data_IF_169434438097
#
_entry.id   IF_169434438097
#
_cell.length_a   1.000
_cell.length_b   1.000
_cell.length_c   1.000
_cell.angle_alpha   90.00
_cell.angle_beta   90.00
_cell.angle_gamma   90.00
#
_symmetry.space_group_name_H-M   'P 1'
#
loop_
_entity.id
_entity.type
_entity.pdbx_description
1 polymer ?
#
# COMPACT_ATOMS: atom_id res chain seq x y z
N UNK A 1 -7.29 21.08 1.03
CA UNK A 1 -7.74 21.05 -0.50
C UNK A 1 -7.19 23.10 -0.28
N UNK A 2 -6.77 23.24 -1.18
CA UNK A 2 -5.99 24.74 -1.61
C UNK A 2 -7.10 25.15 -2.96
N UNK A 3 -8.48 25.66 -2.20
CA UNK A 3 -9.57 26.09 -3.47
C UNK A 3 -9.57 28.01 -2.89
N UNK A 4 -9.80 28.31 -3.54
CA UNK A 4 -10.23 29.81 -3.87
C UNK A 4 -11.00 30.20 -3.22
N UNK A 5 -10.86 31.58 -2.08
CA UNK A 5 -12.58 32.02 -1.37
C UNK A 5 -12.83 33.15 -2.00
N UNK A 6 -13.58 33.35 -2.12
CA UNK A 6 -14.52 34.57 -3.18
C UNK A 6 -15.93 34.62 -1.62
N UNK A 7 -15.85 33.95 -0.47
CA UNK A 7 -17.18 33.74 0.43
C UNK A 7 -17.01 34.90 1.49
N UNK A 8 -18.16 35.65 1.72
CA UNK A 8 -17.97 36.05 2.81
C UNK A 8 -18.13 35.54 3.96
N UNK A 9 -17.69 36.41 5.16
CA UNK A 9 -17.34 35.48 6.12
C UNK A 9 -18.53 35.25 7.31
N UNK A 10 -18.77 34.36 7.42
CA UNK A 10 -19.51 33.60 8.51
C UNK A 10 -20.74 32.96 7.70
N UNK A 11 -20.99 32.47 6.51
CA UNK A 11 -21.89 31.79 5.89
C UNK A 11 -21.19 30.26 5.46
N UNK A 12 -20.99 29.00 6.34
CA UNK A 12 -20.88 27.74 6.14
C UNK A 12 -21.93 27.99 4.78
N UNK A 13 -21.59 27.51 3.24
CA UNK A 13 -22.13 27.13 2.35
C UNK A 13 -22.18 25.77 1.81
N UNK A 14 -22.80 25.13 1.80
CA UNK A 14 -22.93 23.41 0.98
C UNK A 14 -22.32 22.68 1.23
N UNK A 15 -21.00 22.91 0.28
CA UNK A 15 -19.33 22.24 0.05
C UNK A 15 -18.97 22.41 1.88
N UNK A 16 -19.06 23.66 2.14
CA UNK A 16 -18.07 23.82 3.41
C UNK A 16 -18.57 22.62 4.69
N UNK A 17 -20.16 22.33 4.93
CA UNK A 17 -20.63 22.03 5.79
C UNK A 17 -20.58 19.95 5.83
N UNK A 18 -19.41 20.03 4.78
CA UNK A 18 -19.39 18.23 4.63
C UNK A 18 -18.35 18.16 4.93
N UNK A 19 -17.72 17.03 5.89
CA UNK A 19 -16.50 16.70 6.11
C UNK A 19 -15.46 15.95 4.85
N UNK A 20 -14.41 16.83 4.60
CA UNK A 20 -13.81 16.04 3.31
C UNK A 20 -12.89 15.26 3.68
N UNK A 21 -13.07 14.90 5.14
CA UNK A 21 -12.03 13.38 5.31
C UNK A 21 -12.35 12.34 4.42
N UNK A 22 -11.22 11.65 4.03
CA UNK A 22 -11.65 9.99 3.00
C UNK A 22 -12.10 9.20 4.66
N UNK A 23 -13.48 8.52 3.61
CA UNK A 23 -14.01 7.90 4.65
C UNK A 23 -13.30 6.09 4.45
N UNK A 24 -12.76 5.76 3.45
CA UNK A 24 -12.39 4.25 3.13
C UNK A 24 -11.06 4.23 2.27
N UNK A 25 -10.19 3.89 2.08
CA UNK A 25 -9.09 3.83 1.37
C UNK A 25 -9.34 2.32 0.46
N UNK A 26 -9.26 1.91 -1.11
CA UNK A 26 -9.09 0.64 -1.13
C UNK A 26 -8.50 0.53 -2.65
N UNK A 27 -7.21 -0.48 -2.12
CA UNK A 27 -6.12 -0.69 -2.39
C UNK A 27 -5.91 -1.24 -3.44
N UNK A 28 -5.40 -1.79 -4.59
CA UNK A 28 -5.44 -2.82 -5.67
C UNK A 28 -3.95 -3.08 -6.23
N UNK A 29 -3.81 -4.65 -5.88
CA UNK A 29 -1.84 -4.96 -6.17
C UNK A 29 -1.05 -4.02 -5.62
N UNK A 30 -1.22 -3.47 -4.75
CA UNK A 30 0.06 -2.03 -4.10
C UNK A 30 1.42 -2.91 -3.42
N UNK A 31 2.14 -2.32 -4.33
CA UNK A 31 3.83 -2.65 -3.75
C UNK A 31 3.67 -1.55 -2.06
N UNK A 32 3.71 -2.36 -0.90
CA UNK A 32 3.05 -1.63 0.34
C UNK A 32 4.79 -1.41 0.76
N UNK A 33 5.78 -2.41 -0.17
CA UNK A 33 7.39 -1.85 0.90
C UNK A 33 8.29 -2.23 -0.20
N UNK A 34 8.69 -1.58 -0.66
CA UNK A 34 9.35 -1.31 -1.58
C UNK A 34 10.86 -1.61 -1.33
N UNK A 35 11.08 -1.56 0.29
CA UNK A 35 12.52 -2.14 0.69
C UNK A 35 12.09 -4.12 0.78
N UNK A 36 11.56 -4.53 0.56
CA UNK A 36 10.71 -5.47 0.37
C UNK A 36 11.27 -6.30 -1.17
N UNK A 37 12.38 -6.17 -0.85
CA UNK A 37 12.96 -7.08 -2.75
C UNK A 37 13.59 -8.08 -2.32
N UNK A 38 14.08 -8.96 -3.52
CA UNK A 38 15.10 -9.73 -3.74
C UNK A 38 15.43 -10.54 -2.97
N UNK A 39 14.06 -11.59 -2.51
CA UNK A 39 13.94 -12.82 -1.42
C UNK A 39 13.88 -13.85 -2.27
N UNK A 40 14.73 -15.07 -1.82
CA UNK A 40 14.57 -16.48 -2.65
C UNK A 40 13.49 -16.86 -3.28
N UNK A 41 11.81 -16.42 -2.51
CA UNK A 41 10.81 -16.97 -3.07
C UNK A 41 10.37 -16.01 -4.40
N UNK A 42 10.75 -15.23 -4.67
CA UNK A 42 10.62 -14.37 -5.41
C UNK A 42 10.99 -14.81 -6.79
N UNK A 43 9.64 -14.65 -8.05
CA UNK A 43 9.99 -15.16 -9.36
C UNK A 43 10.47 -14.05 -10.02
N UNK A 44 11.36 -14.65 -11.53
CA UNK A 44 11.91 -13.44 -12.04
C UNK A 44 10.88 -12.11 -12.55
N UNK A 45 10.13 -12.20 -12.78
CA UNK A 45 9.19 -11.36 -12.75
C UNK A 45 8.83 -10.18 -12.20
N UNK A 46 8.54 -10.49 -10.82
CA UNK A 46 8.36 -9.55 -10.07
C UNK A 46 9.32 -8.97 -9.03
N UNK A 47 10.58 -9.82 -9.14
CA UNK A 47 12.02 -9.19 -8.97
C UNK A 47 12.05 -8.03 -9.88
N UNK A 48 12.26 -8.15 -11.03
CA UNK A 48 12.39 -7.45 -12.29
C UNK A 48 11.71 -6.53 -12.09
N UNK A 49 10.11 -6.45 -11.85
CA UNK A 49 9.54 -5.23 -11.45
C UNK A 49 9.93 -4.20 -10.09
N UNK A 50 9.88 -5.56 -9.39
CA UNK A 50 10.06 -3.99 -7.83
C UNK A 50 11.49 -3.80 -7.53
N UNK A 51 12.54 -4.35 -7.98
CA UNK A 51 13.61 -3.48 -8.76
C UNK A 51 13.57 -2.66 -9.64
N UNK A 52 13.16 -2.59 -10.19
CA UNK A 52 12.50 -1.40 -11.57
C UNK A 52 11.76 -0.20 -10.45
N UNK A 53 10.82 -0.34 -10.24
CA UNK A 53 9.95 0.40 -9.25
C UNK A 53 11.55 1.54 -7.95
N UNK A 54 11.67 0.51 -7.32
CA UNK A 54 13.27 0.67 -6.32
C UNK A 54 14.13 2.29 -7.44
N UNK A 55 14.85 1.40 -8.37
CA UNK A 55 15.32 1.94 -9.14
C UNK A 55 15.40 3.45 -9.69
N UNK A 56 14.19 3.08 -10.53
CA UNK A 56 13.28 4.38 -11.45
C UNK A 56 12.76 5.38 -10.36
N UNK A 57 11.89 4.70 -9.21
CA UNK A 57 11.31 5.63 -8.12
C UNK A 57 12.23 6.67 -7.24
N UNK A 58 13.07 5.69 -6.66
CA UNK A 58 14.15 6.27 -5.43
C UNK A 58 15.51 6.78 -6.38
N UNK A 59 15.64 6.57 -7.33
CA UNK A 59 17.16 7.28 -7.92
C UNK A 59 18.22 6.35 -7.83
N UNK A 60 17.55 4.72 -7.53
CA UNK A 60 18.76 3.60 -7.28
C UNK A 60 18.63 2.50 -6.93
N UNK A 61 19.36 1.19 -7.23
CA UNK A 61 19.24 -0.16 -6.44
C UNK A 61 19.69 0.13 -5.27
N UNK A 62 19.23 -0.89 -4.15
CA UNK A 62 19.02 -1.01 -3.12
C UNK A 62 20.20 -1.34 -2.70
N UNK A 63 21.24 -1.16 -1.66
CA UNK A 63 22.36 -2.30 -1.30
C UNK A 63 22.27 -3.61 -1.05
N UNK A 64 22.70 -4.75 -1.35
CA UNK A 64 22.38 -5.60 -1.22
C UNK A 64 23.71 -6.12 -0.89
N UNK A 65 23.45 -6.87 0.72
CA UNK A 65 24.05 -7.78 1.82
C UNK A 65 24.43 -9.08 0.74
N UNK A 66 25.39 -9.88 1.70
CA UNK A 66 26.06 -11.10 1.25
C UNK A 66 24.80 -12.44 1.12
N UNK A 67 23.53 -12.03 1.54
CA UNK A 67 22.63 -13.24 1.96
C UNK A 67 21.50 -12.56 1.35
N UNK A 68 21.98 -11.64 -0.30
CA UNK A 68 21.13 -11.45 -1.11
C UNK A 68 19.89 -10.43 -0.47
N UNK A 69 19.96 -9.95 0.85
CA UNK A 69 19.14 -9.11 1.58
C UNK A 69 19.12 -7.50 1.46
N UNK A 70 18.15 -6.77 1.57
CA UNK A 70 19.15 -5.20 1.79
C UNK A 70 20.00 -4.87 3.08
N UNK A 71 20.71 -4.44 2.34
CA UNK A 71 21.83 -4.12 3.34
C UNK A 71 21.61 -2.91 4.97
N UNK A 72 20.96 -1.88 3.87
CA UNK A 72 20.45 -0.50 4.52
C UNK A 72 19.15 0.02 3.58
N UNK A 73 18.18 -0.11 4.43
CA UNK A 73 16.59 0.60 3.55
C UNK A 73 16.18 1.86 3.36
N UNK A 74 17.61 2.34 4.06
CA UNK A 74 17.31 4.05 3.79
C UNK A 74 15.98 4.77 3.06
N UNK A 75 16.14 5.10 2.04
CA UNK A 75 15.33 6.02 1.08
C UNK A 75 14.34 5.12 0.81
N UNK A 76 14.10 3.19 0.70
CA UNK A 76 13.28 2.69 0.47
C UNK A 76 12.44 2.47 1.57
N UNK A 77 12.54 2.39 2.34
CA UNK A 77 12.13 2.32 4.27
C UNK A 77 11.38 3.31 3.78
N UNK A 78 11.33 4.66 4.06
CA UNK A 78 11.25 5.88 4.16
C UNK A 78 9.77 5.83 2.72
N UNK A 79 9.95 5.24 1.90
CA UNK A 79 9.27 5.63 0.17
C UNK A 79 8.28 4.05 0.73
N UNK A 80 8.58 3.45 1.89
CA UNK A 80 7.16 2.21 2.43
C UNK A 80 5.92 2.77 2.71
N UNK A 81 4.51 2.41 2.77
CA UNK A 81 3.90 2.94 3.06
C UNK A 81 3.74 2.20 4.45
N UNK A 82 3.93 0.94 4.38
CA UNK A 82 3.91 -0.20 5.69
C UNK A 82 4.39 0.56 6.72
N UNK A 83 5.71 1.62 6.71
CA UNK A 83 6.33 2.22 7.65
C UNK A 83 5.63 3.38 8.37
N UNK A 84 4.63 4.05 7.77
CA UNK A 84 3.70 5.12 8.12
C UNK A 84 2.46 4.23 8.52
N UNK A 85 1.81 3.57 8.44
CA UNK A 85 1.01 3.19 9.23
C UNK A 85 0.54 3.56 10.63
N UNK A 86 -0.82 4.37 10.46
CA UNK A 86 -0.66 5.12 12.17
C UNK A 86 -2.62 4.74 12.55
N UNK A 87 -2.80 4.94 13.89
CA UNK A 87 -4.01 4.58 14.83
C UNK A 87 -5.25 5.47 13.68
N UNK A 88 -5.02 6.61 13.41
CA UNK A 88 -6.10 7.51 12.98
C UNK A 88 -6.08 6.92 11.31
N UNK A 89 -5.87 6.31 10.84
CA UNK A 89 -5.69 5.51 9.29
C UNK A 89 -6.94 5.58 9.19
N UNK A 90 -7.76 5.69 8.26
CA UNK A 90 -9.04 5.49 7.23
C UNK A 90 -9.41 3.90 7.50
N UNK A 91 -10.36 3.85 7.78
CA UNK A 91 -11.03 2.24 6.55
C UNK A 91 -10.19 1.59 5.38
N UNK A 92 -9.41 0.74 5.07
CA UNK A 92 -8.95 0.12 4.44
C UNK A 92 -9.15 -1.15 3.71
N UNK A 93 -9.65 -1.34 2.66
CA UNK A 93 -9.45 -2.79 1.64
C UNK A 93 -8.37 -2.71 0.91
N UNK A 94 -7.49 -4.23 1.36
CA UNK A 94 -6.85 -4.18 0.35
C UNK A 94 -7.12 -5.53 -0.58
N UNK A 95 -7.38 -5.33 -2.16
CA UNK A 95 -7.35 -6.27 -3.08
C UNK A 95 -6.12 -7.05 -3.50
N UNK A 96 -6.18 -7.95 -3.92
CA UNK A 96 -4.60 -8.61 -4.46
C UNK A 96 -5.22 -9.76 -5.13
N UNK A 97 -4.06 -10.88 -5.75
CA UNK A 97 -4.01 -11.60 -7.06
C UNK A 97 -3.65 -12.50 -6.05
N UNK A 98 -4.08 -14.21 -5.62
CA UNK A 98 -2.86 -14.83 -5.08
C UNK A 98 -1.82 -15.71 -6.31
N UNK A 99 -2.35 -15.07 -7.25
CA UNK A 99 -0.96 -15.79 -8.38
C UNK A 99 -0.72 -14.44 -9.21
N UNK A 100 -0.56 -13.48 -8.90
CA UNK A 100 -0.09 -11.86 -9.01
C UNK A 100 1.42 -12.65 -9.87
N UNK A 101 1.69 -12.10 -10.78
CA UNK A 101 2.91 -12.21 -11.69
C UNK A 101 3.59 -10.83 -11.29
N UNK A 102 3.46 -10.42 -10.82
CA UNK A 102 3.74 -8.51 -10.81
C UNK A 102 4.40 -7.81 -9.53
N UNK A 103 3.10 -8.62 -8.52
CA UNK A 103 3.16 -7.90 -6.85
C UNK A 103 3.00 -8.93 -6.65
N UNK A 104 4.36 -9.71 -5.06
CA UNK A 104 4.00 -10.61 -4.32
C UNK A 104 3.35 -10.24 -3.43
N UNK A 105 2.47 -11.50 -3.26
CA UNK A 105 0.74 -11.08 -2.09
C UNK A 105 1.74 -11.76 -0.64
N UNK A 106 3.11 -11.19 -0.42
CA UNK A 106 3.64 -10.90 0.85
C UNK A 106 3.37 -9.41 1.09
N UNK A 107 3.51 -8.59 0.31
CA UNK A 107 2.72 -7.13 0.47
C UNK A 107 1.72 -6.63 1.12
N UNK A 108 0.70 -7.22 0.13
CA UNK A 108 -0.36 -7.24 0.75
C UNK A 108 -0.62 -7.86 1.96
N UNK A 109 -0.37 -8.93 2.84
CA UNK A 109 -0.31 -9.82 3.42
C UNK A 109 0.15 -8.93 4.69
N UNK A 110 1.46 -8.58 4.62
CA UNK A 110 2.40 -7.75 5.75
C UNK A 110 1.78 -6.52 5.76
N UNK A 111 0.94 -5.65 4.56
CA UNK A 111 0.33 -4.48 4.95
C UNK A 111 -1.16 -4.98 5.77
N UNK A 112 -1.82 -5.87 5.63
CA UNK A 112 -2.84 -6.19 6.21
C UNK A 112 -2.46 -6.81 7.48
N UNK A 113 -1.60 -7.44 8.42
CA UNK A 113 -1.09 -7.71 9.54
C UNK A 113 -0.47 -6.28 10.33
N UNK A 114 0.00 -5.34 9.69
CA UNK A 114 0.70 -3.97 10.16
C UNK A 114 -0.84 -2.54 10.55
N UNK A 115 -1.72 -3.20 9.63
CA UNK A 115 -3.12 -2.30 9.73
C UNK A 115 -3.58 -2.68 10.87
N UNK A 116 -4.05 -4.54 11.22
CA UNK A 116 -4.50 -5.14 12.09
C UNK A 116 -3.73 -4.71 13.37
N UNK A 117 -2.33 -4.70 13.52
CA UNK A 117 -1.56 -4.53 14.97
C UNK A 117 -1.51 -2.73 15.20
N UNK A 118 -1.77 -2.13 14.21
CA UNK A 118 -1.97 -0.72 15.01
C UNK A 118 -3.01 -0.52 15.14
N UNK A 119 -4.30 -1.15 14.95
CA UNK A 119 -5.87 -0.81 14.96
C UNK A 119 -6.40 -0.70 14.23
N UNK A 120 -6.09 -0.31 12.92
CA UNK A 120 -6.90 0.67 11.75
C UNK A 120 -8.01 -0.62 11.40
N UNK A 121 -9.09 0.11 11.19
CA UNK A 121 -10.01 -1.50 10.68
C UNK A 121 -9.45 -1.24 9.18
N UNK A 122 -9.14 -3.11 9.15
CA UNK A 122 -8.96 -3.04 7.28
C UNK A 122 -9.74 -4.34 7.23
N UNK A 123 -9.51 -4.56 6.07
CA UNK A 123 -10.46 -5.96 4.80
C UNK A 123 -8.65 -6.77 4.04
N UNK A 124 -8.88 -7.58 4.10
CA UNK A 124 -7.67 -7.67 3.16
C UNK A 124 -8.69 -9.04 2.04
N UNK A 125 -8.57 -9.24 0.72
CA UNK A 125 -9.33 -10.29 -0.32
C UNK A 125 -8.51 -10.55 -1.59
N UNK A 126 -8.42 -11.50 -1.94
CA UNK A 126 -8.21 -11.65 -3.46
C UNK A 126 -9.13 -12.30 -3.87
N UNK A 127 -8.68 -12.40 -5.50
CA UNK A 127 -9.89 -13.03 -6.62
C UNK A 127 -9.28 -14.08 -6.72
N UNK A 128 -10.20 -15.37 -6.07
CA UNK A 128 -9.43 -16.43 -5.95
C UNK A 128 -9.96 -17.65 -7.47
N UNK A 129 -8.71 -17.87 -8.30
CA UNK A 129 -9.29 -18.29 -9.86
C UNK A 129 -10.94 -18.64 -9.71
N UNK A 130 -11.43 -18.16 -10.82
CA UNK A 130 -13.13 -18.27 -11.17
C UNK A 130 -12.93 -20.29 -10.42
N UNK A 131 -13.81 -19.99 -9.62
CA UNK A 131 -14.76 -21.19 -9.15
C UNK A 131 -15.52 -20.49 -7.61
N UNK A 132 -16.92 -19.82 -7.75
CA UNK A 132 -18.00 -20.27 -6.88
C UNK A 132 -17.49 -19.42 -5.42
N UNK A 133 -18.68 -18.45 -5.00
CA UNK A 133 -18.59 -17.96 -3.44
C UNK A 133 -17.75 -17.31 -2.31
N UNK A 134 -17.81 -16.58 -2.29
CA UNK A 134 -18.12 -15.91 -0.65
C UNK A 134 -18.32 -14.42 -0.51
N UNK A 135 -19.05 -13.99 -0.90
CA UNK A 135 -19.40 -12.47 -0.25
C UNK A 135 -20.78 -12.41 0.54
N UNK A 136 -20.61 -13.36 1.74
CA UNK A 136 -22.20 -13.53 2.50
C UNK A 136 -21.23 -13.77 4.33
N UNK A 137 -21.03 -12.65 4.99
CA UNK A 137 -21.68 -12.89 6.58
C UNK A 137 -21.63 -11.28 6.75
#
# INVERSE_FOLDING_TARGET
MLGVKDGQPGKVAGIDSVSSKVQAVVTVAAPFNPADVNKPEDTAMDRSFMLSVVNNYLGGLPDIDWNGGVASPGKAAEASPITHVTKDDTPILIYYSDNDPVIPVRHAKGMYSKLKETGVPSNAGSRAKAHSRIWMK
#
